data_IF_565041000519
#
_entry.id   IF_565041000519
#
_cell.length_a   1.000
_cell.length_b   1.000
_cell.length_c   1.000
_cell.angle_alpha   90.00
_cell.angle_beta   90.00
_cell.angle_gamma   90.00
#
_symmetry.space_group_name_H-M   'P 1'
#
loop_
_entity.id
_entity.type
_entity.pdbx_description
1 polymer ?
#
# COMPACT_ATOMS: atom_id res chain seq x y z
N UNK A 1 0.02 16.62 -29.39
CA UNK A 1 -0.41 16.59 -28.23
C UNK A 1 -0.37 15.38 -27.29
N UNK A 2 0.71 15.52 -26.99
CA UNK A 2 0.83 13.73 -25.62
C UNK A 2 0.69 14.76 -24.61
N UNK A 3 -0.70 14.32 -23.80
CA UNK A 3 -0.34 14.12 -22.41
C UNK A 3 0.52 14.64 -21.43
N UNK A 4 0.57 15.95 -21.02
CA UNK A 4 1.60 16.01 -19.60
C UNK A 4 0.79 15.27 -18.57
N UNK A 5 -0.40 14.81 -18.32
CA UNK A 5 -0.84 14.79 -17.16
C UNK A 5 -0.99 14.07 -15.52
N UNK A 6 0.62 12.84 -16.74
CA UNK A 6 1.04 11.78 -15.84
C UNK A 6 1.98 11.85 -15.46
N UNK A 7 2.56 13.00 -14.97
CA UNK A 7 3.85 13.28 -14.31
C UNK A 7 3.23 14.12 -12.98
N UNK A 8 1.91 14.15 -11.94
CA UNK A 8 1.82 14.95 -11.06
C UNK A 8 1.38 14.20 -9.50
N UNK A 9 1.52 12.86 -10.22
CA UNK A 9 1.59 11.94 -8.56
C UNK A 9 3.27 11.40 -7.82
N UNK A 10 4.21 11.71 -8.86
CA UNK A 10 5.59 11.92 -8.36
C UNK A 10 6.02 12.94 -7.25
N UNK A 11 5.26 13.01 -6.34
CA UNK A 11 5.82 14.57 -5.54
C UNK A 11 6.27 14.28 -3.92
N UNK A 12 6.49 13.09 -3.90
CA UNK A 12 7.30 12.30 -2.92
C UNK A 12 8.14 11.67 -2.66
N UNK A 13 8.99 12.04 -1.99
CA UNK A 13 10.24 10.68 -1.88
C UNK A 13 9.58 8.99 -1.65
N UNK A 14 10.24 8.16 -2.55
CA UNK A 14 10.64 7.16 -2.61
C UNK A 14 10.45 6.26 -1.05
N UNK A 15 9.85 5.40 -0.76
CA UNK A 15 10.23 4.21 0.52
C UNK A 15 10.40 3.36 0.07
N UNK A 16 11.63 3.04 0.64
CA UNK A 16 12.49 1.78 0.76
C UNK A 16 12.91 0.86 2.13
N UNK A 17 12.65 -0.40 1.83
CA UNK A 17 12.75 -1.34 2.89
C UNK A 17 13.88 -1.15 3.66
N UNK A 18 13.45 -1.36 5.03
CA UNK A 18 14.42 -1.43 6.23
C UNK A 18 15.95 -2.78 6.08
N UNK A 19 15.37 -3.96 5.20
CA UNK A 19 15.97 -4.85 4.41
C UNK A 19 16.71 -4.17 3.18
N UNK A 20 17.03 -2.98 2.43
CA UNK A 20 17.45 -3.08 1.19
C UNK A 20 18.31 -3.52 0.70
N UNK A 21 19.95 -3.31 1.79
CA UNK A 21 20.74 -4.12 2.03
C UNK A 21 21.25 -5.61 2.14
N UNK A 22 20.10 -6.06 2.07
CA UNK A 22 19.65 -7.93 3.05
C UNK A 22 19.85 -8.39 1.35
N UNK A 23 20.68 -9.30 0.86
CA UNK A 23 20.96 -9.99 -0.46
C UNK A 23 19.76 -10.94 -0.11
N UNK A 24 19.70 -11.72 1.23
CA UNK A 24 19.04 -12.99 1.36
C UNK A 24 17.01 -12.34 1.14
N UNK A 25 17.22 -10.98 1.29
CA UNK A 25 15.32 -10.34 1.08
C UNK A 25 15.24 -9.82 0.13
N UNK A 26 16.42 -9.19 -0.99
CA UNK A 26 16.20 -8.47 -2.41
C UNK A 26 15.11 -9.14 -3.27
N UNK A 27 15.22 -10.62 -3.56
CA UNK A 27 14.23 -11.20 -3.97
C UNK A 27 12.92 -11.68 -4.07
N UNK A 28 12.48 -11.55 -2.37
CA UNK A 28 11.25 -11.60 -1.83
C UNK A 28 10.68 -10.08 -2.16
N UNK A 29 11.29 -8.86 -1.45
CA UNK A 29 10.99 -7.94 -1.29
C UNK A 29 10.41 -7.32 -2.87
N UNK A 30 11.29 -7.66 -4.17
CA UNK A 30 10.98 -7.09 -5.39
C UNK A 30 9.62 -7.80 -5.95
N UNK A 31 9.48 -9.29 -5.32
CA UNK A 31 7.90 -9.60 -5.81
C UNK A 31 7.10 -9.30 -5.05
N UNK A 32 6.97 -9.09 -3.67
CA UNK A 32 5.70 -8.17 -2.93
C UNK A 32 6.01 -6.54 -3.35
N UNK A 33 7.00 -6.47 -4.35
CA UNK A 33 6.56 -4.49 -5.11
C UNK A 33 5.70 -4.88 -6.39
N UNK A 34 6.36 -5.85 -6.72
CA UNK A 34 5.76 -6.61 -7.88
C UNK A 34 3.95 -6.69 -7.89
N UNK A 35 3.46 -6.59 -6.57
CA UNK A 35 2.17 -7.15 -6.71
C UNK A 35 1.65 -5.72 -6.22
N UNK A 36 1.94 -4.82 -5.33
CA UNK A 36 2.03 -3.28 -4.90
C UNK A 36 0.93 -2.90 -6.13
N UNK A 37 0.81 -3.16 -7.19
CA UNK A 37 -0.11 -2.12 -8.40
C UNK A 37 -1.93 -2.97 -8.27
N UNK A 38 -1.47 -4.68 -8.11
CA UNK A 38 -2.26 -5.19 -8.32
C UNK A 38 -3.38 -5.25 -6.87
N UNK A 39 -2.83 -5.13 -5.67
CA UNK A 39 -3.06 -5.11 -4.56
C UNK A 39 -3.91 -3.76 -4.13
N UNK A 40 -3.31 -2.79 -4.81
CA UNK A 40 -3.93 -0.80 -4.59
C UNK A 40 -5.12 -1.61 -5.94
N UNK A 41 -5.18 -1.73 -6.85
CA UNK A 41 -6.57 -1.62 -7.67
C UNK A 41 -7.50 -2.60 -6.98
N UNK A 42 -7.24 -4.32 -6.09
CA UNK A 42 -8.17 -4.75 -5.91
C UNK A 42 -8.89 -3.90 -4.14
N UNK A 43 -7.80 -3.64 -3.77
CA UNK A 43 -8.66 -2.04 -2.51
C UNK A 43 -9.34 -1.47 -2.69
N UNK A 44 -9.18 -1.17 -4.36
CA UNK A 44 -10.49 0.35 -4.71
C UNK A 44 -11.72 -0.46 -5.04
N UNK A 45 -11.41 -1.72 -5.85
CA UNK A 45 -12.50 -2.83 -6.33
C UNK A 45 -13.38 -2.42 -4.81
N UNK A 46 -12.73 -3.27 -3.58
CA UNK A 46 -13.44 -3.61 -2.81
C UNK A 46 -13.75 -2.04 -2.28
N UNK A 47 -13.08 -1.21 -1.62
CA UNK A 47 -14.33 0.06 -1.54
C UNK A 47 -15.08 0.98 -2.21
N UNK A 48 -14.99 0.43 -3.96
CA UNK A 48 -16.26 1.21 -4.60
C UNK A 48 -17.43 0.34 -4.46
N UNK A 49 -17.08 -1.17 -4.24
CA UNK A 49 -18.28 -2.20 -4.43
C UNK A 49 -19.11 -2.25 -2.67
N UNK A 50 -18.38 -1.33 -2.03
CA UNK A 50 -18.62 -1.81 -0.05
C UNK A 50 -18.84 -2.99 -0.01
N UNK A 51 -17.58 -3.89 -0.54
CA UNK A 51 -17.29 -4.82 -0.08
C UNK A 51 -15.87 -5.04 1.47
N UNK A 52 -16.82 -4.40 2.36
CA UNK A 52 -16.17 -4.10 3.57
C UNK A 52 -15.06 -5.32 3.95
N UNK A 53 -15.54 -6.61 3.93
CA UNK A 53 -14.55 -7.90 4.80
C UNK A 53 -13.35 -8.51 3.42
N UNK A 54 -13.87 -8.41 2.35
CA UNK A 54 -12.84 -8.37 1.37
C UNK A 54 -11.88 -7.45 1.61
N UNK A 55 -12.32 -5.82 1.43
CA UNK A 55 -11.05 -4.37 2.28
C UNK A 55 -10.76 -5.09 3.06
N UNK A 56 -11.09 -5.63 4.63
CA UNK A 56 -10.93 -5.65 5.70
C UNK A 56 -9.67 -7.19 5.68
N UNK A 57 -9.90 -8.31 5.10
CA UNK A 57 -9.03 -9.10 4.76
C UNK A 57 -7.56 -8.50 4.03
N UNK A 58 -7.62 -7.77 2.83
CA UNK A 58 -6.17 -7.11 2.23
C UNK A 58 -5.56 -5.90 3.05
N UNK A 59 -6.26 -5.44 3.41
CA UNK A 59 -5.74 -4.48 5.00
C UNK A 59 -5.21 -5.35 5.69
N UNK A 60 -5.54 -6.38 6.53
CA UNK A 60 -4.71 -7.20 7.25
C UNK A 60 -3.62 -7.67 6.37
N UNK A 61 -3.93 -8.59 5.55
CA UNK A 61 -2.88 -9.07 5.01
C UNK A 61 -1.35 -7.91 4.65
N UNK A 62 -1.87 -6.87 4.42
CA UNK A 62 -1.02 -5.80 3.99
C UNK A 62 -0.50 -5.37 4.94
N UNK A 63 -0.61 -5.66 6.23
CA UNK A 63 -0.35 -5.30 7.79
C UNK A 63 0.38 -5.83 7.86
N UNK A 64 0.35 -7.14 7.95
CA UNK A 64 1.42 -8.56 8.18
C UNK A 64 2.53 -8.17 6.79
N UNK A 65 2.75 -8.17 5.81
CA UNK A 65 3.72 -7.92 4.72
C UNK A 65 4.36 -6.95 4.92
N UNK A 66 3.49 -5.59 5.25
CA UNK A 66 4.74 -4.89 5.50
C UNK A 66 5.76 -4.59 6.74
N UNK A 67 5.35 -5.38 8.06
CA UNK A 67 6.15 -5.69 8.58
C UNK A 67 7.26 -6.72 8.53
N UNK A 68 6.65 -7.97 7.92
CA UNK A 68 7.79 -8.65 7.20
C UNK A 68 8.81 -8.36 6.13
N UNK A 69 8.35 -7.13 5.42
CA UNK A 69 9.55 -6.83 4.28
C UNK A 69 9.93 -5.82 4.41
N UNK A 70 10.29 -4.99 5.75
CA UNK A 70 11.04 -3.74 6.19
C UNK A 70 10.01 -2.50 5.96
N UNK A 71 8.95 -2.82 5.35
CA UNK A 71 8.02 -1.42 5.47
C UNK A 71 7.14 -1.25 6.22
N UNK A 72 7.66 -0.71 7.71
CA UNK A 72 6.97 -0.30 8.86
C UNK A 72 5.80 0.62 8.49
N UNK A 73 6.14 1.50 7.75
CA UNK A 73 4.82 2.67 7.41
C UNK A 73 3.72 2.00 6.80
N UNK A 74 3.43 0.87 6.37
CA UNK A 74 2.64 0.17 5.65
C UNK A 74 1.66 -0.19 6.80
N UNK A 75 2.40 -1.11 7.68
CA UNK A 75 1.87 -1.51 9.20
C UNK A 75 1.51 -0.80 9.51
N UNK A 76 2.32 0.24 10.18
CA UNK A 76 1.10 1.56 10.89
C UNK A 76 0.27 1.96 10.44
N UNK A 77 -0.12 2.27 9.48
CA UNK A 77 -1.32 3.06 8.81
C UNK A 77 -2.68 1.69 8.21
N UNK A 78 -2.08 0.89 8.00
CA UNK A 78 -3.35 -0.35 7.68
C UNK A 78 -3.45 -0.67 9.39
N UNK A 79 -3.13 -0.49 10.03
CA UNK A 79 -3.01 -0.62 11.82
C UNK A 79 -4.50 0.29 12.20
N UNK A 80 -4.14 1.72 11.42
CA UNK A 80 -4.89 3.03 11.54
C UNK A 80 -6.17 2.42 10.95
N UNK A 81 -6.51 1.90 9.65
CA UNK A 81 -7.18 1.67 9.34
C UNK A 81 -8.05 0.38 9.73
N UNK A 82 -7.42 -0.81 10.45
CA UNK A 82 -8.20 -1.77 10.89
C UNK A 82 -8.76 -1.75 12.21
N UNK A 83 -8.49 -0.44 12.65
CA UNK A 83 -9.13 -0.32 14.32
C UNK A 83 -9.95 0.24 14.07
N UNK A 84 -10.35 1.31 12.85
CA UNK A 84 -11.50 1.99 12.70
C UNK A 84 -12.62 0.96 11.97
N UNK A 85 -12.42 0.04 11.41
CA UNK A 85 -12.96 -1.39 10.72
C UNK A 85 -13.28 -2.62 12.09
N UNK A 86 -12.69 -2.44 13.25
CA UNK A 86 -13.02 -3.08 13.96
C UNK A 86 -14.63 -3.48 14.34
N UNK A 87 -15.32 -2.32 14.24
CA UNK A 87 -16.55 -3.02 14.57
C UNK A 87 -17.70 -2.79 13.12
N UNK A 88 -18.49 -3.31 12.93
CA UNK A 88 -18.94 -3.74 11.34
C UNK A 88 -19.88 -2.01 11.30
N UNK A 89 -20.30 -1.54 10.39
CA UNK A 89 -20.80 -0.42 10.13
C UNK A 89 -21.47 -0.07 8.45
N UNK A 90 -22.17 0.47 8.64
CA UNK A 90 -22.91 0.53 7.17
C UNK A 90 -22.15 1.56 6.51
N UNK A 91 -21.85 2.68 7.19
CA UNK A 91 -21.06 4.13 7.00
C UNK A 91 -19.56 4.04 7.33
N UNK A 92 -18.74 3.14 6.59
CA UNK A 92 -17.78 2.12 7.45
C UNK A 92 -16.62 3.33 6.32
N UNK A 93 -17.11 3.35 5.04
CA UNK A 93 -16.39 3.86 3.92
C UNK A 93 -16.23 5.65 4.41
N UNK A 94 -16.79 6.50 5.07
CA UNK A 94 -16.86 7.61 5.50
C UNK A 94 -15.95 7.78 6.52
N UNK A 95 -16.15 6.87 7.28
CA UNK A 95 -15.03 6.96 8.23
C UNK A 95 -13.33 6.66 7.98
N UNK A 96 -13.34 6.05 7.01
CA UNK A 96 -11.64 5.26 6.44
C UNK A 96 -11.10 6.43 5.16
N UNK A 97 -12.12 7.33 4.64
CA UNK A 97 -11.75 7.75 3.23
C UNK A 97 -10.38 8.18 3.52
N UNK A 98 -10.21 8.93 3.76
CA UNK A 98 -9.02 9.53 4.34
C UNK A 98 -7.84 9.10 4.70
N UNK A 99 -8.02 7.71 5.58
CA UNK A 99 -6.81 7.12 5.94
C UNK A 99 -6.34 5.87 4.79
N UNK A 100 -7.58 5.73 3.45
CA UNK A 100 -7.37 4.61 2.48
C UNK A 100 -6.73 5.99 1.60
N UNK A 101 -7.10 6.86 1.49
CA UNK A 101 -6.14 7.34 -0.21
C UNK A 101 -4.85 8.03 1.15
N UNK A 102 -4.55 8.03 1.89
CA UNK A 102 -3.07 7.98 2.33
C UNK A 102 -2.32 6.79 2.33
N UNK A 103 -3.21 5.77 2.67
CA UNK A 103 -2.35 4.36 2.63
C UNK A 103 -2.09 4.29 1.37
N UNK A 104 -2.97 4.66 -0.13
CA UNK A 104 -2.74 4.36 -1.58
C UNK A 104 -1.70 5.60 -1.58
N UNK A 105 -1.64 6.11 -1.48
CA UNK A 105 -0.67 7.36 -1.24
C UNK A 105 0.95 6.79 -0.99
N UNK A 106 0.70 5.92 -0.24
CA UNK A 106 2.20 5.31 0.60
C UNK A 106 2.34 4.04 0.18
N UNK A 107 1.63 3.06 -0.68
CA UNK A 107 1.19 2.01 -1.31
C UNK A 107 2.65 2.18 -2.90
N UNK A 108 1.49 3.68 -3.58
CA UNK A 108 2.29 4.02 -4.39
C UNK A 108 3.69 4.34 -4.22
N UNK A 109 4.56 5.45 -2.94
CA UNK A 109 5.88 5.61 -2.97
C UNK A 109 6.61 4.34 -2.26
N UNK A 110 6.19 3.26 -2.22
CA UNK A 110 6.78 2.35 -1.88
C UNK A 110 6.95 1.59 -3.14
N UNK A 111 6.06 1.24 -3.63
CA UNK A 111 6.02 0.60 -5.50
C UNK A 111 7.38 1.51 -6.54
N UNK A 112 7.11 2.83 -6.12
CA UNK A 112 8.33 3.40 -6.61
C UNK A 112 9.67 3.59 -6.21
N UNK A 113 10.18 2.46 -5.13
CA UNK A 113 11.14 2.39 -4.40
C UNK A 113 11.62 1.70 -5.43
N UNK A 114 10.99 0.53 -5.55
CA UNK A 114 11.46 -0.47 -6.69
C UNK A 114 12.70 -0.15 -7.55
N UNK A 115 12.43 1.13 -7.82
CA UNK A 115 13.16 1.67 -9.22
C UNK A 115 14.75 2.00 -8.73
N UNK A 116 15.00 2.24 -7.44
CA UNK A 116 16.10 2.53 -6.40
C UNK A 116 16.85 1.36 -6.39
N UNK A 117 15.76 -0.18 -6.06
CA UNK A 117 16.68 -1.01 -5.70
C UNK A 117 16.97 -2.03 -6.91
N UNK A 118 17.19 -1.37 -8.19
CA UNK A 118 17.72 -2.21 -9.04
C UNK A 118 19.27 -1.77 -9.67
N UNK A 119 19.65 -0.65 -9.56
CA UNK A 119 20.55 -0.04 -10.12
C UNK A 119 22.04 -0.49 -9.19
N UNK A 120 22.11 -1.65 -8.03
CA UNK A 120 23.41 -1.72 -7.65
C UNK A 120 23.65 -3.01 -7.91
#
# INVERSE_FOLDING_TARGET
MINEEHKSLRTKAPIVSDYLNDQGMAKIINIFLDEIPKRIAALQVFFNEDNRDEFCKMIHQLKGAGGGYGFTIITRTALGIEKKLRIPKKEWKEEIQKNFEDFIAILQRVHAGKDISGDT
#
